data_IF_905446025002
#
_entry.id   IF_905446025002
#
_cell.length_a   1.000
_cell.length_b   1.000
_cell.length_c   1.000
_cell.angle_alpha   90.00
_cell.angle_beta   90.00
_cell.angle_gamma   90.00
#
_symmetry.space_group_name_H-M   'P 1'
#
loop_
_entity.id
_entity.type
_entity.pdbx_description
1 polymer ?
#
# COMPACT_ATOMS: atom_id res chain seq x y z
N UNK A 1 11.64 -4.80 -10.14
CA UNK A 1 11.45 -5.91 -9.04
C UNK A 1 9.78 -5.30 -8.30
N UNK A 2 8.93 -6.46 -8.15
CA UNK A 2 7.89 -7.07 -7.72
C UNK A 2 7.61 -6.33 -6.62
N UNK A 3 7.79 -5.06 -6.28
CA UNK A 3 8.08 -4.23 -4.58
C UNK A 3 6.61 -4.90 -3.65
N UNK A 4 5.44 -4.79 -4.48
CA UNK A 4 4.41 -5.55 -4.00
C UNK A 4 3.98 -6.94 -4.12
N UNK A 5 4.57 -8.08 -4.76
CA UNK A 5 4.29 -9.23 -4.84
C UNK A 5 3.53 -9.18 -5.92
N UNK A 6 3.30 -8.18 -6.61
CA UNK A 6 2.34 -8.26 -8.36
C UNK A 6 3.15 -8.32 -9.25
N UNK A 7 2.65 -9.97 -10.01
CA UNK A 7 4.05 -10.08 -11.47
C UNK A 7 3.63 -8.53 -11.95
N UNK A 8 4.93 -8.25 -13.12
CA UNK A 8 4.76 -7.51 -14.43
C UNK A 8 3.65 -7.60 -15.20
N UNK A 9 3.17 -8.89 -15.20
CA UNK A 9 2.08 -9.42 -16.14
C UNK A 9 0.56 -9.14 -15.51
N UNK A 10 0.65 -9.00 -14.40
CA UNK A 10 -0.92 -8.40 -13.29
C UNK A 10 -0.67 -7.01 -13.78
N UNK A 11 0.23 -6.05 -13.39
CA UNK A 11 0.62 -4.67 -13.56
C UNK A 11 0.22 -4.19 -15.23
N UNK A 12 0.89 -5.15 -15.83
CA UNK A 12 0.80 -4.66 -17.39
C UNK A 12 -0.88 -5.23 -17.49
N UNK A 13 -1.50 -5.56 -17.54
CA UNK A 13 -2.81 -6.40 -17.95
C UNK A 13 -3.70 -5.21 -16.98
N UNK A 14 -3.52 -4.55 -15.61
CA UNK A 14 -4.45 -3.63 -15.13
C UNK A 14 -4.20 -2.22 -15.83
N UNK A 15 -3.09 -2.20 -16.58
CA UNK A 15 -2.81 -0.53 -17.00
C UNK A 15 -2.67 -0.81 -18.53
N UNK A 16 -3.50 -1.98 -19.00
CA UNK A 16 -3.91 -2.00 -20.42
C UNK A 16 -2.15 -1.86 -21.49
N UNK A 17 -1.00 -2.19 -20.74
CA UNK A 17 0.20 -2.18 -21.56
C UNK A 17 1.19 -3.31 -21.91
N UNK A 18 1.78 -3.11 -23.25
CA UNK A 18 2.57 -4.36 -22.93
C UNK A 18 3.43 -4.78 -21.38
N UNK A 19 3.41 -6.23 -21.30
CA UNK A 19 4.38 -6.62 -20.17
C UNK A 19 6.15 -5.80 -20.39
N UNK A 20 6.43 -5.73 -21.58
CA UNK A 20 7.94 -4.94 -22.07
C UNK A 20 7.78 -3.61 -21.57
N UNK A 21 7.17 -3.10 -21.49
CA UNK A 21 6.88 -1.83 -20.82
C UNK A 21 6.88 -1.87 -18.85
N UNK A 22 6.49 -3.00 -18.84
CA UNK A 22 7.00 -2.37 -17.12
C UNK A 22 8.24 -2.67 -17.13
N UNK A 23 9.16 -2.09 -17.09
CA UNK A 23 10.54 -2.56 -17.18
C UNK A 23 10.80 -1.61 -15.98
N UNK A 24 11.00 -1.89 -14.69
CA UNK A 24 12.07 -1.03 -13.66
C UNK A 24 13.24 -0.41 -14.67
N UNK A 25 13.06 0.70 -14.21
CA UNK A 25 14.60 1.95 -14.99
C UNK A 25 15.51 1.32 -14.14
N UNK A 26 16.12 0.17 -14.06
CA UNK A 26 17.48 0.50 -13.05
C UNK A 26 18.26 1.38 -12.78
N UNK A 27 17.97 2.32 -13.58
CA UNK A 27 18.78 4.08 -13.77
C UNK A 27 18.27 4.65 -12.90
N UNK A 28 16.93 4.99 -12.57
CA UNK A 28 16.34 5.69 -11.65
C UNK A 28 16.28 4.91 -10.83
N UNK A 29 16.68 4.23 -10.24
CA UNK A 29 16.97 3.76 -8.97
C UNK A 29 17.80 3.79 -8.30
N UNK A 30 19.07 3.80 -9.03
CA UNK A 30 20.71 3.80 -8.93
C UNK A 30 20.47 5.22 -8.55
N UNK A 31 20.17 6.63 -9.72
CA UNK A 31 19.43 8.07 -9.42
C UNK A 31 18.96 8.20 -7.99
N UNK A 32 17.86 7.53 -7.57
CA UNK A 32 17.39 8.28 -6.22
C UNK A 32 18.44 7.54 -4.82
N UNK A 33 18.78 6.54 -5.18
CA UNK A 33 20.11 5.68 -4.06
C UNK A 33 21.29 7.14 -3.89
N UNK A 34 21.89 7.70 -5.47
CA UNK A 34 22.58 8.31 -5.23
C UNK A 34 22.40 9.66 -4.70
N UNK A 35 21.12 10.05 -5.14
CA UNK A 35 20.19 11.54 -4.43
C UNK A 35 20.68 11.21 -2.70
N UNK A 36 19.62 10.32 -2.62
CA UNK A 36 19.02 10.41 -0.93
C UNK A 36 20.68 10.24 -0.45
N UNK A 37 21.56 9.04 -0.55
CA UNK A 37 23.06 9.28 -0.08
C UNK A 37 23.70 10.55 0.37
N UNK A 38 23.39 11.66 -1.01
CA UNK A 38 23.62 13.15 -1.02
C UNK A 38 22.43 13.97 0.23
N UNK A 39 22.15 13.23 0.75
CA UNK A 39 21.13 14.02 1.60
C UNK A 39 19.89 14.59 1.05
N UNK A 40 19.58 14.65 -0.09
CA UNK A 40 18.33 15.00 -1.02
C UNK A 40 17.11 14.35 -0.45
N UNK A 41 16.02 15.26 0.27
CA UNK A 41 15.02 14.77 0.56
C UNK A 41 13.99 14.06 -0.40
N UNK A 42 12.84 13.05 0.58
CA UNK A 42 12.05 12.21 -0.05
C UNK A 42 10.80 13.05 -0.64
N UNK A 43 10.39 13.98 -0.34
CA UNK A 43 9.76 14.77 -1.23
C UNK A 43 10.22 15.60 -1.71
N UNK A 44 11.42 16.09 -2.45
CA UNK A 44 12.00 17.13 -3.69
C UNK A 44 12.55 15.70 -4.55
N UNK A 45 12.73 14.51 -4.45
CA UNK A 45 12.92 13.39 -4.96
C UNK A 45 11.45 12.60 -5.29
N UNK A 46 10.55 12.83 -5.16
CA UNK A 46 8.98 12.59 -5.70
C UNK A 46 8.84 13.56 -6.41
N UNK A 47 8.79 15.04 -6.36
CA UNK A 47 8.57 15.75 -7.29
C UNK A 47 9.11 15.75 -8.61
N UNK A 48 10.83 15.54 -8.19
CA UNK A 48 11.64 15.81 -9.37
C UNK A 48 11.21 14.41 -10.16
N UNK A 49 11.25 13.24 -9.85
CA UNK A 49 11.00 12.13 -10.91
C UNK A 49 10.08 11.54 -11.20
N UNK A 50 8.67 12.39 -10.91
CA UNK A 50 7.02 12.43 -10.73
C UNK A 50 6.96 10.52 -9.79
N UNK A 51 6.94 10.52 -8.92
CA UNK A 51 7.50 9.03 -8.70
C UNK A 51 6.33 8.94 -7.06
N UNK A 52 5.74 8.58 -6.54
CA UNK A 52 4.89 8.63 -5.61
C UNK A 52 6.26 8.20 -4.34
N UNK A 53 5.91 9.01 -3.24
CA UNK A 53 6.16 9.12 -2.18
C UNK A 53 6.77 7.37 -1.35
N UNK A 54 6.27 6.51 -1.30
CA UNK A 54 6.05 5.72 -0.40
C UNK A 54 6.94 4.76 -1.32
N UNK A 55 7.04 4.96 -2.69
CA UNK A 55 8.08 4.26 -3.73
C UNK A 55 9.57 4.49 -3.25
N UNK A 56 9.98 5.65 -3.17
CA UNK A 56 11.11 6.25 -2.30
C UNK A 56 11.51 6.00 -1.27
N UNK A 57 10.58 6.51 -0.40
CA UNK A 57 10.41 5.82 1.72
C UNK A 57 11.08 4.01 1.28
N UNK A 58 10.45 3.21 0.22
CA UNK A 58 10.87 1.73 0.00
C UNK A 58 12.54 2.04 -0.12
N UNK A 59 12.68 2.36 -1.27
CA UNK A 59 14.04 2.38 -1.55
C UNK A 59 15.46 3.15 -0.23
N UNK A 60 14.77 4.34 0.20
CA UNK A 60 15.82 4.99 1.53
C UNK A 60 15.56 3.98 2.61
N UNK A 61 14.74 3.31 3.01
CA UNK A 61 14.35 2.24 3.97
C UNK A 61 15.20 0.66 3.46
N UNK A 62 15.80 0.45 2.27
CA UNK A 62 16.16 -0.76 1.96
C UNK A 62 17.26 -1.46 2.82
N UNK A 63 16.77 -2.69 3.46
CA UNK A 63 18.12 -3.67 4.63
C UNK A 63 17.97 -2.61 5.68
N UNK A 64 16.98 -1.95 5.95
CA UNK A 64 16.64 -1.83 7.47
C UNK A 64 15.39 -2.84 8.24
N UNK A 65 15.62 -2.79 9.41
CA UNK A 65 14.73 -3.66 9.78
C UNK A 65 13.56 -3.09 10.53
N UNK A 66 12.55 -3.40 10.84
CA UNK A 66 10.92 -2.60 10.85
C UNK A 66 11.73 -1.35 11.95
N UNK A 67 11.95 -1.44 13.14
CA UNK A 67 12.56 -0.56 14.22
C UNK A 67 13.18 0.14 13.54
N UNK A 68 14.15 0.50 12.82
CA UNK A 68 14.51 1.33 12.08
C UNK A 68 13.50 1.78 11.15
N UNK A 69 13.01 1.59 10.32
CA UNK A 69 11.68 1.92 10.06
C UNK A 69 10.81 2.78 10.49
N UNK A 70 10.32 2.46 11.61
CA UNK A 70 9.62 3.26 12.59
C UNK A 70 10.26 4.93 12.83
N UNK A 71 12.23 4.27 13.10
CA UNK A 71 12.59 5.88 13.37
C UNK A 71 12.71 6.34 12.28
N UNK A 72 13.14 5.73 11.08
CA UNK A 72 13.22 7.12 10.15
C UNK A 72 12.19 7.12 9.53
N UNK A 73 10.70 7.16 9.49
CA UNK A 73 9.41 7.32 9.45
C UNK A 73 9.23 9.17 10.42
N UNK A 74 9.95 8.78 11.41
CA UNK A 74 9.80 9.16 13.17
C UNK A 74 8.22 9.06 13.50
N UNK A 75 8.36 7.31 13.44
CA UNK A 75 7.27 6.86 14.19
C UNK A 75 7.51 6.82 15.59
N UNK A 76 6.86 6.42 16.35
CA UNK A 76 7.04 6.11 17.57
C UNK A 76 6.41 4.92 17.69
N UNK A 77 7.29 3.77 18.09
CA UNK A 77 6.90 2.58 18.50
C UNK A 77 5.81 2.08 19.93
N UNK A 78 4.95 1.81 20.08
CA UNK A 78 3.94 1.93 21.23
C UNK A 78 3.40 0.39 20.91
N UNK A 79 4.04 -0.13 22.27
CA UNK A 79 3.96 -1.85 22.51
C UNK A 79 3.15 -1.77 23.42
N UNK A 80 2.34 -1.18 24.13
CA UNK A 80 0.85 -1.28 24.41
C UNK A 80 -0.37 -1.59 23.67
N UNK A 81 -1.57 -1.80 24.38
CA UNK A 81 -3.01 -2.73 23.31
C UNK A 81 -3.81 -1.28 22.93
N UNK A 82 -3.37 0.05 23.86
CA UNK A 82 -4.27 1.15 23.31
C UNK A 82 -2.99 2.04 22.08
N UNK A 83 -3.51 1.56 20.69
CA UNK A 83 -3.08 2.85 19.73
C UNK A 83 -3.81 4.03 19.45
N UNK A 84 -3.54 5.27 19.56
CA UNK A 84 -3.95 6.58 18.97
C UNK A 84 -3.63 7.44 18.48
N UNK A 85 -3.83 7.87 17.38
CA UNK A 85 -3.15 8.93 16.62
C UNK A 85 -3.80 10.25 15.99
N UNK A 86 -3.93 11.18 16.59
CA UNK A 86 -4.84 12.54 16.43
C UNK A 86 -4.64 12.56 14.41
N UNK A 87 -3.25 12.41 13.94
CA UNK A 87 -3.00 12.97 12.59
C UNK A 87 -2.81 11.83 11.73
N UNK A 88 -3.11 12.00 10.54
CA UNK A 88 -2.79 10.99 9.72
C UNK A 88 -1.76 11.74 8.87
N UNK A 89 -0.67 10.41 8.34
CA UNK A 89 0.44 10.71 7.76
C UNK A 89 0.12 10.80 6.09
N UNK A 90 0.69 12.08 5.93
CA UNK A 90 0.20 12.14 4.75
C UNK A 90 0.83 11.42 3.60
N UNK A 91 2.04 11.04 3.80
CA UNK A 91 3.07 10.26 2.55
C UNK A 91 2.26 9.32 2.46
N UNK A 92 1.63 8.58 3.24
CA UNK A 92 0.58 7.12 2.83
C UNK A 92 -0.53 6.75 2.44
N UNK A 93 -1.40 6.68 1.36
CA UNK A 93 -2.28 6.68 1.08
C UNK A 93 -2.73 8.26 0.46
N UNK A 94 -3.62 8.06 -0.57
CA UNK A 94 -4.53 9.11 -1.56
C UNK A 94 -5.43 9.88 0.17
N UNK A 95 -5.43 11.28 -0.75
CA UNK A 95 -7.18 12.02 0.13
C UNK A 95 -8.18 10.64 0.03
N UNK A 96 -8.66 10.25 0.69
CA UNK A 96 -10.15 8.77 0.79
C UNK A 96 -10.92 8.87 2.20
N UNK A 97 -12.10 8.79 1.33
CA UNK A 97 -13.25 9.30 3.28
C UNK A 97 -12.60 7.78 3.47
N UNK A 98 -12.50 7.99 5.19
CA UNK A 98 -12.59 6.71 5.92
C UNK A 98 -10.65 6.75 6.05
N UNK A 99 -10.02 7.41 5.40
CA UNK A 99 -8.31 6.99 5.98
C UNK A 99 -7.98 7.10 6.98
N UNK A 100 -7.21 5.54 7.41
CA UNK A 100 -6.58 5.67 8.34
C UNK A 100 -4.92 6.15 8.83
N UNK A 101 -4.60 6.28 9.93
CA UNK A 101 -3.37 6.66 10.34
C UNK A 101 -2.10 5.35 9.72
N UNK A 102 -1.22 5.85 8.57
CA UNK A 102 -0.33 4.73 8.63
C UNK A 102 0.31 4.04 9.64
N UNK A 103 0.49 4.78 10.54
CA UNK A 103 1.05 4.19 11.94
C UNK A 103 0.41 2.79 12.26
N UNK A 104 -0.68 3.28 12.30
CA UNK A 104 -1.66 1.73 12.72
C UNK A 104 -1.76 0.39 11.98
N UNK A 105 -1.46 0.52 10.10
CA UNK A 105 -0.97 -0.28 9.87
C UNK A 105 0.62 -0.97 9.77
N UNK A 106 1.56 0.44 10.23
CA UNK A 106 3.04 -0.23 10.65
C UNK A 106 2.62 -0.98 11.95
N UNK A 107 2.44 -0.80 12.75
CA UNK A 107 2.39 -1.68 14.32
C UNK A 107 1.45 -2.99 14.09
N UNK A 108 0.69 -2.44 13.59
CA UNK A 108 -0.26 -3.82 13.05
C UNK A 108 0.75 -4.94 12.11
N UNK A 109 1.32 -4.66 11.06
CA UNK A 109 3.06 -5.42 10.52
C UNK A 109 4.06 -5.59 11.26
N UNK A 110 4.40 -4.92 12.38
CA UNK A 110 5.49 -5.38 13.12
C UNK A 110 5.07 -6.23 14.05
N UNK A 111 3.39 -6.11 14.50
CA UNK A 111 3.37 -7.32 15.83
C UNK A 111 2.76 -8.59 15.12
N UNK A 112 2.50 -8.82 13.53
CA UNK A 112 1.63 -10.05 12.75
C UNK A 112 2.21 -10.24 11.67
N UNK A 113 3.21 -9.62 11.53
CA UNK A 113 3.65 -9.83 10.21
C UNK A 113 5.67 -10.17 10.16
N UNK A 114 6.38 -10.43 9.30
CA UNK A 114 7.57 -10.01 9.17
C UNK A 114 7.72 -9.60 7.25
N UNK A 115 8.64 -8.81 7.19
CA UNK A 115 9.39 -8.56 5.95
C UNK A 115 9.51 -9.97 4.91
N UNK A 116 8.39 -9.53 4.11
CA UNK A 116 8.74 -10.11 2.52
C UNK A 116 7.25 -11.03 2.50
N UNK A 117 6.76 -11.26 3.48
CA UNK A 117 5.02 -12.09 4.13
C UNK A 117 4.26 -11.29 2.81
N UNK A 118 3.11 -11.81 2.75
CA UNK A 118 1.70 -11.33 1.65
C UNK A 118 0.91 -10.99 2.33
N UNK A 119 0.45 -9.14 2.66
CA UNK A 119 -0.73 -9.24 3.43
C UNK A 119 -1.61 -9.25 1.89
N UNK A 120 -3.00 -9.36 2.26
CA UNK A 120 -4.33 -8.85 1.35
C UNK A 120 -4.52 -8.23 1.85
N UNK A 121 -5.20 -6.85 1.43
CA UNK A 121 -6.02 -5.76 1.59
C UNK A 121 -7.34 -6.31 0.71
N UNK A 122 -8.21 -6.55 1.20
CA UNK A 122 -9.54 -6.52 0.48
C UNK A 122 -10.15 -5.46 0.12
N UNK A 123 -10.04 -4.47 0.59
CA UNK A 123 -10.85 -2.72 0.64
C UNK A 123 -10.22 -1.98 0.93
N UNK A 124 -9.01 -1.88 -0.13
CA UNK A 124 -7.77 -0.65 0.11
C UNK A 124 -7.90 0.51 -0.14
N UNK A 125 -9.43 0.68 -0.60
CA UNK A 125 -9.68 2.26 -0.79
C UNK A 125 -8.63 3.17 -1.32
N UNK A 126 -8.22 4.32 -0.52
CA UNK A 126 -7.31 5.39 -1.08
C UNK A 126 -5.36 4.75 -0.95
N UNK A 127 -5.65 3.60 -0.34
CA UNK A 127 -4.04 2.55 -0.43
C UNK A 127 -2.73 2.86 0.36
N UNK A 128 -3.71 3.12 1.76
CA UNK A 128 -2.81 2.93 2.97
C UNK A 128 -2.14 1.62 3.61
N UNK A 129 -2.68 0.60 3.14
CA UNK A 129 -1.77 -0.56 3.22
C UNK A 129 -1.19 -1.03 2.36
N UNK A 130 -1.18 -1.07 0.71
CA UNK A 130 -0.25 -1.36 -0.03
C UNK A 130 1.11 -0.09 0.02
N UNK A 131 1.12 1.12 0.46
CA UNK A 131 1.80 1.99 0.60
C UNK A 131 3.02 1.21 1.85
N UNK A 132 2.26 1.13 3.09
CA UNK A 132 2.56 1.02 4.14
C UNK A 132 3.41 -0.49 4.04
N UNK A 133 3.15 -1.55 3.43
CA UNK A 133 3.76 -2.63 3.02
C UNK A 133 4.74 -2.43 1.94
N UNK A 134 4.64 -1.43 0.97
CA UNK A 134 6.04 -0.96 0.47
C UNK A 134 6.69 -0.50 1.51
N UNK A 135 6.84 0.22 2.15
CA UNK A 135 7.50 0.66 2.91
C UNK A 135 8.06 -0.15 4.17
N UNK A 136 7.69 -0.72 4.50
CA UNK A 136 7.76 -2.15 5.63
C UNK A 136 8.30 -3.35 4.91
N UNK A 137 8.45 -3.08 3.47
CA UNK A 137 9.33 -4.46 2.82
C UNK A 137 8.16 -5.67 2.97
N UNK A 138 6.99 -5.74 2.95
CA UNK A 138 5.69 -6.51 3.03
C UNK A 138 5.31 -6.75 1.03
N UNK A 139 5.08 -7.80 0.64
CA UNK A 139 4.12 -7.59 -0.56
C UNK A 139 2.78 -7.32 -0.50
N UNK A 140 2.00 -6.99 -0.75
CA UNK A 140 0.82 -6.55 -0.57
C UNK A 140 -0.50 -6.64 -2.08
N UNK A 141 -1.54 -7.91 -1.67
CA UNK A 141 -2.10 -7.66 -2.97
C UNK A 141 -3.70 -7.00 -2.50
N UNK A 142 -3.77 -5.72 -3.14
CA UNK A 142 -5.00 -4.82 -2.41
C UNK A 142 -5.68 -5.06 -3.54
N UNK A 143 -7.46 -4.89 -3.51
CA UNK A 143 -8.19 -4.74 -4.05
C UNK A 143 -9.54 -3.84 -3.90
N UNK A 144 -9.97 -3.20 -4.42
CA UNK A 144 -11.26 -2.21 -4.03
C UNK A 144 -12.11 -2.52 -5.23
N UNK A 145 -13.62 -2.11 -4.69
CA UNK A 145 -14.73 -1.90 -5.55
C UNK A 145 -14.25 -0.81 -6.63
N UNK A 146 -13.76 0.54 -6.64
CA UNK A 146 -13.93 1.41 -7.36
C UNK A 146 -12.61 1.48 -7.97
N UNK A 147 -12.99 1.36 -9.35
CA UNK A 147 -11.39 1.42 -10.19
C UNK A 147 -11.02 2.76 -9.98
N UNK A 148 -9.41 2.75 -10.32
CA UNK A 148 -8.52 3.54 -9.63
C UNK A 148 -7.14 3.23 -10.11
N UNK A 149 -7.20 2.81 -11.19
CA UNK A 149 -5.60 2.25 -12.28
C UNK A 149 -4.60 3.10 -12.35
N UNK A 150 -5.54 4.68 -12.89
CA UNK A 150 -4.61 5.18 -13.22
C UNK A 150 -4.07 5.90 -11.93
N UNK A 151 -4.33 6.03 -11.37
CA UNK A 151 -3.52 6.94 -9.88
C UNK A 151 -3.25 5.24 -9.35
N UNK A 152 -3.42 4.35 -9.00
CA UNK A 152 -2.64 3.22 -8.18
C UNK A 152 -3.49 2.03 -8.98
N UNK A 153 -2.25 1.90 -9.58
CA UNK A 153 -2.52 0.56 -10.59
C UNK A 153 -2.18 -0.80 -9.91
N UNK A 154 -1.99 -0.39 -8.23
CA UNK A 154 -0.78 -1.96 -7.70
C UNK A 154 -2.44 -2.38 -6.59
N UNK A 155 -3.71 -1.80 -7.13
CA UNK A 155 -4.96 -1.74 -6.22
C UNK A 155 -5.74 -2.29 -7.62
N UNK A 156 -6.14 -3.89 -7.60
CA UNK A 156 -6.94 -4.22 -8.87
C UNK A 156 -8.63 -4.12 -8.16
N UNK A 157 -9.66 -3.48 -9.02
CA UNK A 157 -10.71 -3.36 -9.19
C UNK A 157 -11.29 -5.23 -9.19
N UNK A 158 -12.23 -5.51 -7.63
CA UNK A 158 -12.53 -6.41 -7.21
C UNK A 158 -14.00 -6.41 -6.86
N UNK A 159 -14.95 -6.87 -6.93
CA UNK A 159 -15.94 -7.28 -5.94
C UNK A 159 -16.69 -8.51 -5.76
N UNK A 160 -16.52 -8.60 -4.01
CA UNK A 160 -16.43 -9.41 -3.41
C UNK A 160 -17.96 -10.23 -3.21
N UNK A 161 -18.35 -11.26 -4.19
CA UNK A 161 -19.46 -11.53 -4.11
C UNK A 161 -19.94 -12.53 -2.99
N UNK A 162 -20.69 -12.60 -1.43
CA UNK A 162 -20.98 -13.74 -1.26
C UNK A 162 -21.53 -15.08 -1.81
N UNK A 163 -22.08 -14.59 -2.69
CA UNK A 163 -23.12 -16.08 -3.33
C UNK A 163 -22.20 -16.81 -4.42
N UNK A 164 -21.20 -16.18 -4.72
CA UNK A 164 -20.12 -16.55 -5.93
C UNK A 164 -18.70 -16.25 -5.43
N UNK A 165 -17.88 -16.73 -4.43
CA UNK A 165 -17.32 -16.49 -3.93
C UNK A 165 -15.91 -17.14 -5.23
N UNK A 166 -15.47 -15.75 -5.16
CA UNK A 166 -13.98 -16.23 -6.08
C UNK A 166 -12.86 -15.22 -5.63
N UNK A 167 -11.70 -16.23 -5.59
CA UNK A 167 -10.26 -15.76 -5.14
C UNK A 167 -10.05 -14.51 -6.15
N UNK A 168 -9.53 -13.45 -6.03
CA UNK A 168 -9.37 -12.67 -7.19
C UNK A 168 -7.85 -12.95 -7.72
N UNK A 169 -7.37 -13.80 -7.42
CA UNK A 169 -5.79 -14.34 -7.76
C UNK A 169 -5.88 -15.54 -8.08
N UNK A 170 -5.47 -16.56 -9.62
CA UNK A 170 -5.32 -17.41 -9.53
C UNK A 170 -3.54 -17.75 -9.18
N UNK A 171 -3.51 -18.21 -7.58
CA UNK A 171 -2.52 -18.52 -7.29
C UNK A 171 -2.97 -19.61 -5.68
N UNK A 172 -1.55 -20.14 -5.58
CA UNK A 172 -1.89 -21.48 -4.67
C UNK A 172 -1.11 -20.65 -3.08
N UNK A 173 -1.25 -19.42 -3.26
CA UNK A 173 -0.42 -18.50 -2.38
C UNK A 173 -1.72 -18.21 -1.47
N UNK A 174 -1.51 -18.66 0.10
CA UNK A 174 -2.24 -17.56 0.91
C UNK A 174 -1.27 -16.64 1.34
N UNK A 175 -2.01 -15.56 2.14
CA UNK A 175 -1.77 -14.65 2.52
C UNK A 175 -1.12 -14.84 3.97
N UNK A 176 -0.42 -14.50 4.39
CA UNK A 176 0.17 -14.35 5.45
C UNK A 176 -0.49 -13.16 6.78
N UNK A 177 -0.92 -12.56 6.22
CA UNK A 177 -2.26 -11.73 7.02
C UNK A 177 -3.11 -10.79 5.98
N UNK A 178 -4.56 -10.86 6.42
CA UNK A 178 -5.63 -9.87 5.97
C UNK A 178 -5.79 -8.96 6.56
N UNK A 179 -5.44 -7.76 6.25
CA UNK A 179 -5.80 -6.61 6.61
C UNK A 179 -7.42 -5.62 6.31
N UNK A 180 -8.48 -5.73 6.95
CA UNK A 180 -9.82 -5.69 6.22
C UNK A 180 -9.93 -4.54 7.31
N UNK A 181 -10.07 -3.35 7.09
CA UNK A 181 -10.14 -2.04 7.00
C UNK A 181 -11.75 -1.48 6.84
N UNK A 182 -12.70 -2.16 7.37
CA UNK A 182 -14.01 -1.89 7.43
C UNK A 182 -14.15 -0.37 7.29
N UNK A 183 -14.46 0.56 6.93
CA UNK A 183 -14.80 1.68 7.04
C UNK A 183 -17.01 1.99 7.09
N UNK A 184 -17.56 1.55 7.75
CA UNK A 184 -19.31 2.68 8.07
C UNK A 184 -18.43 4.06 8.28
N UNK A 185 -19.09 4.87 6.58
CA UNK A 185 -18.52 6.26 7.10
C UNK A 185 -19.85 6.62 6.05
N UNK A 186 -20.79 7.80 6.77
CA UNK A 186 -21.61 8.50 6.28
C UNK A 186 -21.25 9.26 5.38
N UNK A 187 -19.54 9.60 4.94
CA UNK A 187 -19.00 9.94 3.56
C UNK A 187 -19.01 9.27 2.64
N UNK A 188 -19.85 7.93 2.66
CA UNK A 188 -19.63 7.48 1.40
C UNK A 188 -21.04 6.50 1.43
N UNK A 189 -22.13 7.18 1.93
CA UNK A 189 -23.60 6.72 2.10
C UNK A 189 -23.84 6.69 0.70
N UNK A 190 -23.73 7.38 -0.72
CA UNK A 190 -24.22 6.95 -1.87
C UNK A 190 -23.48 5.79 -2.66
N UNK A 191 -22.19 5.45 -2.34
CA UNK A 191 -21.39 4.02 -2.31
C UNK A 191 -22.30 3.10 -2.18
N UNK A 192 -23.28 2.84 -1.09
CA UNK A 192 -23.35 1.91 -0.50
C UNK A 192 -24.68 1.62 -1.43
N UNK A 193 -25.12 -0.14 -1.51
CA UNK A 193 -26.54 -0.56 -1.97
C UNK A 193 -27.61 0.49 -1.00
N UNK A 194 -29.06 0.00 -1.92
CA UNK A 194 -30.56 1.04 -1.00
C UNK A 194 -29.99 -0.51 0.51
N UNK A 195 -29.95 -1.58 0.13
CA UNK A 195 -30.21 -2.60 1.40
C UNK A 195 -28.71 -2.10 2.49
N UNK A 196 -27.91 -1.46 2.50
CA UNK A 196 -26.76 -1.39 3.27
C UNK A 196 -27.17 -1.08 4.56
N UNK A 197 -26.83 -1.60 5.52
CA UNK A 197 -26.69 -1.33 7.34
C UNK A 197 -26.24 0.17 7.27
N UNK A 198 -25.77 0.50 6.58
CA UNK A 198 -24.84 1.80 6.94
C UNK A 198 -25.95 2.86 5.57
N UNK A 199 -26.77 2.89 5.36
CA UNK A 199 -28.35 3.61 5.12
C UNK A 199 -28.87 4.18 6.14
#
# INVERSE_FOLDING_TARGET
MIRLGISNDRIARQLDISKNRVKESAQIIRSIKSSLKKGIPVPELSESHNIPEPLIWHIALEKKTDQERFKALNWGLITWDYWYWNDLDYRFGDDWPGRIPAQLVAHTLFYFSRQGHLILDPMAGGGVVPDVCLAFNRRCWSFDLKDRKDKRPEIEKFYWDPKKIQWPVNSKQKPDLILLIHHISRKKTDDYSPDSISN
#
